data_IF_297181238461
#
_entry.id   IF_297181238461
#
_cell.length_a   1.000
_cell.length_b   1.000
_cell.length_c   1.000
_cell.angle_alpha   90.00
_cell.angle_beta   90.00
_cell.angle_gamma   90.00
#
_symmetry.space_group_name_H-M   'P 1'
#
loop_
_entity.id
_entity.type
_entity.pdbx_description
1 polymer ?
#
# COMPACT_ATOMS: atom_id res chain seq x y z
N UNK A 1 -17.80 4.25 0.54
CA UNK A 1 -17.36 3.18 1.47
C UNK A 1 -15.80 2.59 0.48
N UNK A 2 -15.82 2.56 -1.24
CA UNK A 2 -14.84 1.98 -1.76
C UNK A 2 -13.30 2.54 -0.92
N UNK A 3 -13.14 3.87 -0.67
CA UNK A 3 -12.01 4.04 -0.33
C UNK A 3 -11.68 3.32 1.19
N UNK A 4 -12.16 3.00 1.75
CA UNK A 4 -11.79 2.75 2.93
C UNK A 4 -11.50 1.25 2.97
N UNK A 5 -11.86 0.60 2.12
CA UNK A 5 -11.23 -0.75 1.95
C UNK A 5 -10.12 -0.89 1.13
N UNK A 6 -9.92 -0.06 -0.20
CA UNK A 6 -8.66 0.32 -0.71
C UNK A 6 -7.53 0.55 -0.17
N UNK A 7 -7.65 1.83 1.09
CA UNK A 7 -6.68 2.63 2.65
C UNK A 7 -6.33 1.06 3.06
N UNK A 8 -6.92 -0.01 3.13
CA UNK A 8 -6.85 -0.79 4.55
C UNK A 8 -5.84 -2.06 3.40
N UNK A 9 -6.39 -2.28 1.69
CA UNK A 9 -4.90 -2.75 0.98
C UNK A 9 -3.85 -2.44 1.36
N UNK A 10 -4.15 -1.10 0.92
CA UNK A 10 -2.66 -0.26 0.97
C UNK A 10 -1.49 -0.60 1.77
N UNK A 11 -2.58 -0.40 3.26
CA UNK A 11 -1.61 -0.52 4.42
C UNK A 11 -1.24 -1.51 4.33
N UNK A 12 -1.91 -2.87 4.00
CA UNK A 12 -1.92 -4.38 4.03
C UNK A 12 -0.51 -4.71 3.12
N UNK A 13 -0.44 -3.92 2.15
CA UNK A 13 0.78 -4.20 1.28
C UNK A 13 1.78 -3.28 2.02
N UNK A 14 1.85 -1.99 2.49
CA UNK A 14 3.24 -1.25 2.99
C UNK A 14 3.39 -2.03 4.07
N UNK A 15 2.59 -3.17 5.08
CA UNK A 15 3.13 -4.29 5.98
C UNK A 15 3.70 -5.19 4.91
N UNK A 16 3.18 -5.53 4.55
CA UNK A 16 4.12 -7.23 3.81
C UNK A 16 5.32 -6.58 3.14
N UNK A 17 5.02 -5.39 2.57
CA UNK A 17 6.43 -5.23 1.05
C UNK A 17 7.47 -4.52 1.89
N UNK A 18 7.31 -3.57 2.91
CA UNK A 18 8.22 -2.88 3.48
C UNK A 18 9.48 -3.95 3.95
N UNK A 19 8.83 -4.75 4.95
CA UNK A 19 10.00 -5.70 5.46
C UNK A 19 10.55 -6.48 4.48
N UNK A 20 9.87 -7.20 3.89
CA UNK A 20 10.48 -7.88 2.67
C UNK A 20 11.60 -6.91 1.61
N UNK A 21 11.20 -6.15 1.35
CA UNK A 21 12.24 -5.15 0.34
C UNK A 21 13.38 -4.70 1.48
N UNK A 22 13.07 -4.19 2.66
CA UNK A 22 14.25 -3.63 3.14
C UNK A 22 15.01 -4.95 3.85
N UNK A 23 15.04 -6.52 3.88
CA UNK A 23 15.49 -6.73 4.44
C UNK A 23 16.65 -7.58 2.65
N UNK A 24 15.55 -7.38 2.07
CA UNK A 24 16.04 -7.88 0.58
C UNK A 24 17.08 -7.03 0.17
N UNK A 25 16.91 -5.77 -0.19
CA UNK A 25 17.53 -4.79 -0.82
C UNK A 25 18.04 -3.94 -0.25
N UNK A 26 17.50 -3.40 1.29
CA UNK A 26 18.30 -2.50 1.97
C UNK A 26 17.24 -1.01 1.29
N UNK A 27 17.09 -0.30 2.41
CA UNK A 27 16.43 1.58 2.22
C UNK A 27 17.03 1.98 0.94
N UNK A 28 16.25 2.35 -0.01
CA UNK A 28 16.15 3.01 -0.94
C UNK A 28 15.24 4.24 -1.23
N UNK A 29 15.27 5.18 -2.24
CA UNK A 29 14.57 6.22 -2.89
C UNK A 29 13.53 5.67 -3.59
N UNK A 30 13.48 4.74 -4.46
CA UNK A 30 12.85 3.79 -4.84
C UNK A 30 13.82 2.33 -5.40
N UNK A 31 12.93 1.17 -5.69
CA UNK A 31 13.02 0.11 -6.30
C UNK A 31 12.47 -0.20 -7.73
N UNK A 32 13.21 -1.15 -8.11
CA UNK A 32 13.24 -1.46 -9.26
C UNK A 32 11.68 -2.25 -10.11
N UNK A 33 10.74 -2.11 -10.91
CA UNK A 33 10.06 -2.88 -11.17
C UNK A 33 10.23 -4.07 -11.37
N UNK A 34 11.57 -4.83 -11.45
CA UNK A 34 11.60 -6.10 -11.73
C UNK A 34 11.60 -6.61 -9.90
N UNK A 35 12.57 -5.78 -9.10
CA UNK A 35 12.80 -6.23 -7.40
C UNK A 35 11.18 -6.16 -6.80
N UNK A 36 10.02 -5.01 -7.49
CA UNK A 36 8.79 -5.32 -7.01
C UNK A 36 8.00 -5.98 -7.47
N UNK A 37 8.05 -6.75 -8.29
CA UNK A 37 7.35 -8.48 -9.15
C UNK A 37 8.03 -9.15 -8.47
N UNK A 38 9.19 -9.41 -8.24
CA UNK A 38 9.69 -10.55 -7.90
C UNK A 38 9.45 -10.83 -6.35
N UNK A 39 9.43 -9.57 -5.41
CA UNK A 39 8.85 -9.53 -3.79
C UNK A 39 7.39 -9.88 -3.82
N UNK A 40 6.24 -9.03 -4.77
CA UNK A 40 5.15 -9.25 -4.70
C UNK A 40 4.55 -11.02 -4.91
N UNK A 41 5.47 -11.63 -5.73
CA UNK A 41 5.09 -12.98 -6.17
C UNK A 41 5.71 -14.29 -5.17
N UNK A 42 7.18 -13.99 -4.41
CA UNK A 42 7.38 -14.58 -3.39
C UNK A 42 6.46 -14.41 -2.29
N UNK A 43 5.69 -13.27 -2.15
CA UNK A 43 4.78 -13.23 -1.15
C UNK A 43 3.03 -13.19 -1.57
N UNK A 44 2.85 -14.08 -2.27
CA UNK A 44 1.71 -14.46 -2.97
C UNK A 44 0.40 -13.47 -3.02
N UNK A 45 1.34 -12.27 -2.93
CA UNK A 45 0.35 -10.84 -3.55
C UNK A 45 -0.75 -11.37 -4.92
N UNK A 46 -1.98 -10.67 -4.21
CA UNK A 46 -3.49 -10.50 -5.44
C UNK A 46 -2.77 -9.59 -6.70
N UNK A 47 -3.34 -9.52 -7.65
CA UNK A 47 -2.94 -8.63 -8.88
C UNK A 47 -3.20 -7.11 -8.48
N UNK A 48 -4.52 -7.02 -7.92
CA UNK A 48 -4.51 -5.56 -7.48
C UNK A 48 -3.66 -5.22 -5.97
N UNK A 49 -3.33 -6.36 -5.06
CA UNK A 49 -2.08 -5.85 -4.16
C UNK A 49 -0.68 -5.96 -4.76
N UNK A 50 -0.54 -6.31 -6.32
CA UNK A 50 1.16 -6.41 -6.88
C UNK A 50 0.95 -5.18 -7.81
N UNK A 51 -0.50 -4.16 -8.15
CA UNK A 51 -0.07 -2.78 -8.91
C UNK A 51 0.08 -2.23 -7.28
N UNK A 52 -0.68 -2.24 -6.14
CA UNK A 52 -0.48 -1.40 -5.24
C UNK A 52 0.86 -1.36 -5.07
N UNK A 53 1.36 -2.35 -4.98
CA UNK A 53 3.07 -2.58 -4.53
C UNK A 53 3.95 -1.75 -5.50
N UNK A 54 3.75 -1.16 -7.01
CA UNK A 54 4.32 -0.98 -7.74
C UNK A 54 4.37 0.61 -8.10
N UNK A 55 2.64 0.84 -7.79
CA UNK A 55 2.62 2.52 -7.29
C UNK A 55 3.06 3.20 -5.81
N UNK A 56 3.63 2.19 -4.81
CA UNK A 56 4.08 2.70 -3.70
C UNK A 56 5.44 2.29 -3.86
N UNK A 57 6.17 1.42 -4.24
CA UNK A 57 7.66 1.69 -4.23
C UNK A 57 8.87 1.49 -5.82
N UNK A 58 7.86 1.16 -6.52
CA UNK A 58 8.43 1.33 -7.73
C UNK A 58 8.93 2.86 -8.60
N UNK A 59 10.25 3.24 -9.45
CA UNK A 59 10.41 4.39 -9.20
C UNK A 59 9.16 4.87 -10.93
N UNK A 60 8.84 6.41 -10.72
CA UNK A 60 7.41 6.36 -11.53
C UNK A 60 8.09 6.82 -13.23
N UNK A 61 9.46 7.15 -13.25
CA UNK A 61 9.72 6.97 -14.42
C UNK A 61 9.90 5.94 -14.81
N UNK A 62 10.19 4.58 -14.21
CA UNK A 62 9.86 3.45 -14.96
C UNK A 62 8.79 2.77 -14.80
N UNK A 63 8.02 3.66 -14.71
CA UNK A 63 6.36 3.52 -14.47
C UNK A 63 5.78 3.87 -15.84
N UNK A 64 4.81 3.27 -16.41
CA UNK A 64 4.50 3.88 -17.57
C UNK A 64 3.17 3.92 -17.49
N UNK A 65 2.87 5.44 -16.95
CA UNK A 65 2.10 5.84 -15.84
C UNK A 65 0.90 6.84 -17.05
N UNK A 66 1.33 6.74 -18.05
CA UNK A 66 0.24 7.35 -18.89
C UNK A 66 -0.52 6.24 -19.54
N UNK A 67 -0.29 5.14 -19.92
CA UNK A 67 -0.94 3.99 -20.25
C UNK A 67 -1.33 3.25 -18.93
N UNK A 68 -1.09 3.85 -17.72
CA UNK A 68 -1.61 3.28 -16.84
C UNK A 68 -2.80 3.59 -15.52
N UNK A 69 -3.40 4.54 -15.95
CA UNK A 69 -4.12 5.58 -15.51
C UNK A 69 -4.95 4.74 -13.89
N UNK A 70 -4.70 3.31 -13.50
CA UNK A 70 -5.28 3.22 -12.38
C UNK A 70 -3.81 3.30 -11.64
N UNK A 71 -2.45 3.09 -11.61
CA UNK A 71 -1.19 3.43 -10.52
C UNK A 71 -1.33 4.68 -10.68
N UNK A 72 -1.69 5.39 -11.50
CA UNK A 72 -1.91 6.62 -11.05
C UNK A 72 -2.68 7.52 -10.27
N UNK A 73 -3.98 7.28 -10.42
CA UNK A 73 -5.13 6.71 -9.33
C UNK A 73 -4.56 6.83 -8.04
N UNK A 74 -3.76 5.45 -7.66
CA UNK A 74 -3.26 4.65 -6.45
C UNK A 74 -2.00 5.81 -5.94
N UNK A 75 -1.58 6.01 -6.67
CA UNK A 75 -0.54 7.13 -6.05
C UNK A 75 -1.07 8.41 -6.16
N UNK A 76 -1.93 8.81 -6.00
CA UNK A 76 -2.90 10.40 -5.84
C UNK A 76 -3.47 9.93 -4.77
N UNK A 77 -4.04 8.63 -4.60
CA UNK A 77 -4.65 8.12 -3.44
C UNK A 77 -3.80 8.47 -1.86
N UNK A 78 -2.34 7.76 -1.98
CA UNK A 78 -1.53 7.80 -1.43
C UNK A 78 -0.72 9.02 -1.14
N UNK A 79 -1.11 9.62 -2.17
CA UNK A 79 -0.49 10.96 -1.15
C UNK A 79 -1.02 12.01 -0.80
N UNK A 80 -2.71 11.54 -1.32
CA UNK A 80 -3.52 12.62 -0.08
C UNK A 80 -3.68 11.98 0.98
N UNK A 81 -3.88 10.47 1.52
CA UNK A 81 -4.19 9.71 2.15
C UNK A 81 -3.05 10.04 3.52
N UNK A 82 -2.03 9.92 3.02
CA UNK A 82 -0.14 9.38 4.01
C UNK A 82 0.56 10.47 3.57
N UNK A 83 0.48 11.25 3.17
CA UNK A 83 1.65 12.46 2.68
C UNK A 83 0.65 13.93 2.65
N UNK A 84 -0.51 14.00 2.75
CA UNK A 84 -1.05 15.09 2.73
C UNK A 84 -1.29 16.25 0.95
N UNK A 85 -0.72 15.12 0.19
CA UNK A 85 -0.99 15.74 -1.33
C UNK A 85 0.44 15.83 -1.78
N UNK A 86 1.45 15.69 -0.79
CA UNK A 86 2.49 15.70 -1.13
C UNK A 86 3.18 14.45 -2.18
N UNK A 87 4.05 14.82 -3.11
CA UNK A 87 5.10 13.44 -3.47
C UNK A 87 5.83 13.01 -2.62
N UNK A 88 6.01 11.46 -2.93
CA UNK A 88 6.80 10.66 -2.02
C UNK A 88 7.09 9.78 -2.65
N UNK A 89 8.62 9.31 -2.14
CA UNK A 89 9.36 8.36 -2.70
C UNK A 89 9.22 6.80 -1.88
N UNK A 90 9.95 5.99 -2.23
CA UNK A 90 9.97 4.67 -1.83
C UNK A 90 10.19 4.45 -0.54
N UNK A 91 11.33 4.84 -0.11
CA UNK A 91 11.91 5.72 1.29
C UNK A 91 10.97 5.70 2.11
N UNK A 92 9.60 7.47 1.86
CA UNK A 92 9.21 7.79 2.90
C UNK A 92 8.15 6.89 3.23
N UNK A 93 7.51 5.60 2.18
CA UNK A 93 6.46 4.58 2.64
C UNK A 93 7.19 3.65 3.81
N UNK A 94 8.73 3.71 3.45
CA UNK A 94 9.05 2.45 3.97
C UNK A 94 9.68 3.11 5.49
N UNK A 95 9.53 4.47 5.84
CA UNK A 95 9.40 5.47 6.98
C UNK A 95 8.32 5.39 7.43
N UNK A 96 6.70 4.96 6.88
CA UNK A 96 5.69 4.63 7.69
C UNK A 96 5.29 4.03 8.47
N UNK A 97 6.70 2.93 8.45
CA UNK A 97 6.14 1.90 9.16
C UNK A 97 7.74 2.45 10.49
N UNK A 98 8.19 2.98 10.29
CA UNK A 98 9.43 3.21 11.70
C UNK A 98 8.78 4.72 12.46
N UNK A 99 8.33 5.36 11.49
CA UNK A 99 7.16 6.43 12.62
C UNK A 99 6.85 5.72 13.62
N UNK A 100 6.96 5.77 15.20
CA UNK A 100 6.39 5.03 15.83
C UNK A 100 4.73 5.47 16.11
N UNK A 101 4.13 6.53 15.83
CA UNK A 101 2.71 6.91 15.29
C UNK A 101 1.96 5.76 14.02
N UNK A 102 2.78 5.23 13.58
CA UNK A 102 2.27 4.23 12.53
C UNK A 102 1.46 2.62 13.10
N UNK A 103 0.67 3.14 13.58
CA UNK A 103 -0.66 2.05 14.76
C UNK A 103 -1.18 1.29 13.29
N UNK A 104 -1.16 1.14 12.07
CA UNK A 104 -2.05 1.05 11.00
C UNK A 104 -3.17 1.74 11.34
N UNK A 105 -2.85 2.95 11.48
CA UNK A 105 -4.52 4.18 11.34
C UNK A 105 -5.36 3.13 12.82
N UNK A 106 -6.15 3.91 13.23
CA UNK A 106 -7.59 3.63 14.79
C UNK A 106 -8.37 2.33 13.40
N UNK A 107 -8.87 1.51 13.55
CA UNK A 107 -9.69 0.82 12.80
C UNK A 107 -11.22 1.50 13.56
N UNK A 108 -11.67 2.61 13.15
CA UNK A 108 -12.74 3.64 13.33
C UNK A 108 -13.88 2.39 12.54
N UNK A 109 -13.48 1.15 12.25
CA UNK A 109 -14.75 0.16 12.15
C UNK A 109 -15.54 -0.13 13.34
N UNK A 110 -16.34 0.96 14.33
CA UNK A 110 -17.95 0.43 14.64
C UNK A 110 -18.67 -0.37 13.74
N UNK A 111 -18.07 -1.23 12.82
CA UNK A 111 -18.84 -2.32 11.75
C UNK A 111 -18.47 -3.28 12.31
N UNK A 112 -18.41 -3.85 14.01
CA UNK A 112 -17.87 -5.25 14.51
C UNK A 112 -19.15 -5.41 15.48
N UNK A 113 -20.28 -4.77 15.15
CA UNK A 113 -21.56 -4.89 15.85
C UNK A 113 -23.26 -5.34 15.14
N UNK A 114 -22.80 -5.58 13.74
CA UNK A 114 -23.98 -5.21 12.98
C UNK A 114 -24.40 -6.63 12.32
N UNK A 115 -24.45 -7.78 12.59
CA UNK A 115 -24.63 -8.77 11.82
C UNK A 115 -24.34 -10.16 13.17
N UNK A 116 -25.09 -9.97 13.98
CA UNK A 116 -25.25 -10.81 15.43
C UNK A 116 -26.54 -10.51 15.94
N UNK A 117 -27.34 -10.09 15.46
CA UNK A 117 -28.80 -10.44 15.70
C UNK A 117 -29.71 -10.69 14.88
N UNK A 118 -30.14 -12.38 14.37
CA UNK A 118 -31.30 -12.50 14.38
C UNK A 118 -31.28 -13.69 14.51
N UNK A 119 -31.82 -13.88 15.99
CA UNK A 119 -32.27 -15.04 16.67
C UNK A 119 -33.76 -15.28 16.41
N UNK A 120 -34.09 -16.08 15.85
CA UNK A 120 -35.31 -16.40 15.55
C UNK A 120 -35.51 -17.86 13.94
N UNK A 121 -35.04 -18.84 14.91
CA UNK A 121 -36.68 -19.82 15.13
C UNK A 121 -35.80 -20.76 15.65
#
# INVERSE_FOLDING_TARGET
MLRFIQRRRIKKVIKLMSTRLIVGYGSREYFSVGQVKTSTSELSLSACQQKIALALYANPQDLDLENQPELQAIRSDVAHDFFSGADYTAQDVLNLLGSGGWKGGRMEDGMSHHFGMHSRY
#
